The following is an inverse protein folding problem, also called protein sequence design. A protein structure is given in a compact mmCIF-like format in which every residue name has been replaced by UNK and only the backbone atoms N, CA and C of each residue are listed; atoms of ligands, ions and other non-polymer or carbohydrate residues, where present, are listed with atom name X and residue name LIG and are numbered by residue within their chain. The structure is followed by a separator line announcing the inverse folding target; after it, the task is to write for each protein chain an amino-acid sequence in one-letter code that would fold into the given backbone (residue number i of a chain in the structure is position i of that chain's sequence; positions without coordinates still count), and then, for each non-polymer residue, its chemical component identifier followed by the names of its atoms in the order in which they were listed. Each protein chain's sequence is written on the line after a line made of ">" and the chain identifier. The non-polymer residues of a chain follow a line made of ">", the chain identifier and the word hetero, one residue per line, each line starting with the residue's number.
data_IF_838705504697
#
_entry.id   IF_838705504697
#
_cell.length_a   1.000
_cell.length_b   1.000
_cell.length_c   1.000
_cell.angle_alpha   90.00
_cell.angle_beta   90.00
_cell.angle_gamma   90.00
#
_symmetry.space_group_name_H-M   'P 1'
#
loop_
_entity.id
_entity.type
_entity.pdbx_description
1 polymer ?
#
# COMPACT_ATOMS: atom_id res chain seq x y z
N UNK A 1 -3.60 -15.81 -10.94
CA UNK A 1 -2.67 -16.51 -10.07
C UNK A 1 -1.81 -15.57 -10.90
N UNK A 2 -1.23 -14.92 -9.99
CA UNK A 2 0.30 -14.76 -10.73
C UNK A 2 1.30 -15.11 -10.44
N UNK A 3 2.04 -15.75 -11.47
CA UNK A 3 3.13 -16.52 -11.73
C UNK A 3 4.36 -15.09 -12.01
N UNK A 4 5.95 -15.26 -11.24
CA UNK A 4 7.45 -15.39 -11.46
C UNK A 4 7.05 -14.95 -12.75
N UNK A 5 8.24 -13.96 -13.55
CA UNK A 5 8.02 -13.84 -15.30
C UNK A 5 6.62 -13.22 -15.86
N UNK A 6 5.51 -13.02 -15.13
CA UNK A 6 4.90 -12.10 -15.63
C UNK A 6 4.75 -11.06 -15.49
N UNK A 7 4.54 -10.29 -16.26
CA UNK A 7 3.74 -8.94 -16.17
C UNK A 7 2.76 -8.88 -15.02
N UNK A 8 3.41 -7.63 -14.06
CA UNK A 8 2.64 -7.38 -13.00
C UNK A 8 1.04 -6.67 -13.25
N UNK A 9 0.13 -7.32 -13.02
CA UNK A 9 -1.78 -6.62 -13.34
C UNK A 9 -1.55 -5.28 -12.85
N UNK A 10 -2.23 -4.51 -13.32
CA UNK A 10 -2.70 -2.96 -12.51
C UNK A 10 -3.07 -2.96 -11.20
N UNK A 11 -2.91 -2.11 -10.51
CA UNK A 11 -3.27 -2.31 -9.10
C UNK A 11 -4.36 -1.82 -9.57
N UNK A 12 -5.63 -2.62 -9.10
CA UNK A 12 -7.16 -2.16 -8.90
C UNK A 12 -7.46 -1.75 -7.59
N UNK A 13 -7.46 -0.28 -6.93
CA UNK A 13 -7.73 0.80 -6.36
C UNK A 13 -9.30 1.04 -6.01
N UNK A 14 -9.81 0.91 -5.19
CA UNK A 14 -10.99 1.68 -4.93
C UNK A 14 -10.66 3.21 -4.77
N UNK A 15 -10.17 3.26 -3.90
CA UNK A 15 -9.23 4.65 -3.49
C UNK A 15 -7.69 4.75 -3.24
N UNK A 16 -7.18 5.51 -3.56
CA UNK A 16 -5.48 5.98 -2.68
C UNK A 16 -6.34 6.88 -1.48
N UNK A 17 -5.55 6.19 0.04
CA UNK A 17 -5.84 7.42 0.69
C UNK A 17 -4.52 7.79 1.29
N UNK A 18 -3.26 7.81 0.65
CA UNK A 18 -1.83 8.22 1.00
C UNK A 18 -1.11 8.18 -0.78
N UNK A 19 -0.95 9.52 -1.11
CA UNK A 19 0.22 9.89 -2.28
C UNK A 19 -1.02 9.79 -3.48
N UNK A 20 -0.27 10.02 -4.69
CA UNK A 20 -1.26 10.02 -5.97
C UNK A 20 -1.27 8.66 -6.00
N UNK A 21 -2.43 8.27 -7.24
CA UNK A 21 -3.10 7.38 -7.91
C UNK A 21 -1.71 6.67 -8.17
N UNK A 22 -1.38 5.44 -8.25
CA UNK A 22 -0.48 4.49 -9.03
C UNK A 22 -1.19 4.40 -10.18
N UNK A 23 -1.18 4.65 -11.48
CA UNK A 23 -2.18 3.97 -12.81
C UNK A 23 -1.51 2.98 -13.46
N UNK A 24 0.05 3.24 -13.67
CA UNK A 24 0.60 2.07 -14.66
C UNK A 24 2.61 1.95 -13.90
N UNK A 25 2.71 0.61 -14.24
CA UNK A 25 4.81 0.39 -13.63
C UNK A 25 4.99 1.17 -14.65
N UNK A 26 6.05 1.63 -14.56
CA UNK A 26 7.02 2.08 -15.56
C UNK A 26 8.04 1.29 -15.67
N UNK A 27 8.71 1.04 -16.83
CA UNK A 27 10.05 0.49 -16.92
C UNK A 27 10.95 0.65 -16.15
N UNK A 28 11.99 0.71 -15.85
CA UNK A 28 13.40 0.88 -15.07
C UNK A 28 13.00 1.12 -13.53
N UNK A 29 11.91 0.86 -13.40
CA UNK A 29 11.85 1.03 -11.54
C UNK A 29 11.58 -0.10 -10.91
N UNK A 30 11.60 -0.09 -9.67
CA UNK A 30 11.28 -1.57 -8.67
C UNK A 30 9.95 -0.52 -7.92
N UNK A 31 9.00 -1.97 -8.06
CA UNK A 31 7.91 -1.85 -7.29
C UNK A 31 8.11 -2.77 -6.31
N UNK A 32 7.62 -2.24 -5.02
CA UNK A 32 7.60 -3.04 -3.90
C UNK A 32 6.34 -3.31 -3.16
N UNK A 33 4.76 -4.09 -4.11
CA UNK A 33 4.04 -4.08 -3.18
C UNK A 33 3.74 -4.87 -2.63
N UNK A 34 3.08 -4.18 -0.98
CA UNK A 34 3.04 -4.80 0.34
C UNK A 34 1.44 -4.83 0.36
N UNK A 35 0.59 -6.24 0.29
CA UNK A 35 -0.51 -6.34 0.93
C UNK A 35 -0.79 -6.57 2.16
N UNK A 36 -1.30 -5.36 2.83
CA UNK A 36 -1.36 -5.75 4.53
C UNK A 36 -3.14 -5.26 4.41
N UNK A 37 -3.06 -5.55 5.98
CA UNK A 37 -4.38 -5.34 7.16
C UNK A 37 -3.81 -4.38 8.65
N UNK A 38 -4.62 -3.30 8.92
CA UNK A 38 -4.78 -3.12 10.21
C UNK A 38 -4.44 -3.99 11.44
N UNK A 39 -5.35 -5.30 10.90
CA UNK A 39 -5.08 -6.47 12.00
C UNK A 39 -3.96 -7.23 11.71
N UNK A 40 -2.89 -6.98 10.81
CA UNK A 40 -1.92 -7.73 10.22
C UNK A 40 -1.01 -7.23 11.33
N UNK A 41 -0.46 -7.75 12.98
CA UNK A 41 0.27 -7.21 13.39
C UNK A 41 1.69 -7.02 12.75
N UNK A 42 1.90 -8.37 12.28
CA UNK A 42 3.50 -8.66 11.56
C UNK A 42 3.76 -7.39 9.92
N UNK A 43 2.56 -7.09 9.54
CA UNK A 43 2.47 -6.28 8.36
C UNK A 43 3.09 -4.61 9.35
N UNK A 44 2.44 -4.27 10.00
CA UNK A 44 2.19 -3.04 10.65
C UNK A 44 3.39 -3.09 10.96
N UNK A 45 4.35 -3.91 11.80
CA UNK A 45 5.73 -3.68 12.83
C UNK A 45 6.85 -4.00 11.19
N UNK A 46 5.74 -4.16 10.01
CA UNK A 46 7.00 -3.88 8.97
C UNK A 46 6.88 -2.68 8.44
N UNK A 47 5.43 -1.91 8.29
CA UNK A 47 5.45 -0.80 7.73
C UNK A 47 6.75 0.19 7.86
N UNK A 48 6.96 0.49 8.82
CA UNK A 48 8.83 1.49 9.31
C UNK A 48 9.88 1.08 8.93
N UNK A 49 10.01 -0.34 8.08
CA UNK A 49 10.94 -0.71 7.08
C UNK A 49 11.08 -0.43 6.20
N UNK A 50 9.37 -0.69 5.43
CA UNK A 50 8.96 0.51 4.13
C UNK A 50 9.67 1.55 3.83
N UNK A 51 9.04 2.50 4.91
CA UNK A 51 9.75 3.46 4.87
C UNK A 51 10.80 3.93 5.24
N UNK A 52 12.03 3.25 4.98
CA UNK A 52 13.15 3.21 5.62
C UNK A 52 13.51 3.03 3.59
N UNK A 53 13.45 1.83 3.23
CA UNK A 53 13.60 1.33 2.12
C UNK A 53 13.63 2.51 0.99
N UNK A 54 11.84 2.72 1.11
CA UNK A 54 11.32 3.74 0.06
C UNK A 54 12.32 5.35 0.40
N UNK A 55 12.62 5.93 1.69
CA UNK A 55 13.61 6.78 1.52
C UNK A 55 15.28 6.58 1.55
N UNK A 56 15.89 5.14 1.34
CA UNK A 56 17.09 5.02 0.69
C UNK A 56 17.04 4.74 -0.24
N UNK A 57 16.34 4.44 -1.01
CA UNK A 57 16.45 4.39 -2.75
C UNK A 57 15.35 5.06 -3.77
N UNK A 58 14.57 5.19 -2.76
CA UNK A 58 13.63 6.89 -4.16
C UNK A 58 14.20 7.17 -5.08
N UNK A 59 15.48 7.90 -4.89
CA UNK A 59 16.32 8.08 -5.63
C UNK A 59 17.14 7.07 -6.99
N UNK A 60 16.69 6.36 -6.45
CA UNK A 60 17.31 4.81 -7.15
C UNK A 60 16.36 4.18 -8.00
N UNK A 61 15.07 4.77 -8.15
CA UNK A 61 13.78 4.27 -8.66
C UNK A 61 12.92 3.26 -8.20
N UNK A 62 13.47 2.64 -6.76
CA UNK A 62 12.19 2.43 -5.53
C UNK A 62 11.28 2.82 -5.59
N UNK A 63 9.78 2.44 -5.51
CA UNK A 63 8.65 2.63 -5.32
C UNK A 63 8.25 1.96 -4.49
N UNK A 64 7.64 1.83 -3.16
CA UNK A 64 6.49 1.03 -2.29
C UNK A 64 5.78 1.43 -2.43
N UNK A 65 4.29 0.71 -2.60
CA UNK A 65 2.97 0.64 -2.36
C UNK A 65 2.30 -0.32 -1.70
N UNK A 66 1.52 0.24 -0.62
CA UNK A 66 0.95 -0.86 0.62
C UNK A 66 -0.77 -0.78 -0.34
N UNK A 67 -1.00 -1.62 -0.38
CA UNK A 67 -2.79 -1.99 -0.55
C UNK A 67 -3.02 -2.73 0.66
N UNK A 68 -4.14 -1.96 1.94
CA UNK A 68 -4.57 -2.36 2.10
C UNK A 68 -5.87 -3.10 1.81
N UNK A 69 -6.19 -4.21 2.21
CA UNK A 69 -6.78 -4.95 1.55
C UNK A 69 -7.85 -5.77 3.14
N UNK A 70 -8.77 -6.61 2.37
CA UNK A 70 -9.18 -7.35 3.75
C UNK A 70 -9.60 -6.28 5.15
N UNK A 71 -9.80 -4.98 5.30
CA UNK A 71 -10.46 -4.51 6.73
C UNK A 71 -11.33 -5.10 7.38
N UNK A 72 -11.40 -5.04 8.27
CA UNK A 72 -12.54 -5.50 8.96
C UNK A 72 -13.22 -4.65 9.48
N UNK A 73 -14.46 -4.25 8.83
CA UNK A 73 -15.77 -3.57 8.66
C UNK A 73 -16.71 -3.68 8.24
N UNK A 74 -18.12 -3.62 9.07
CA UNK A 74 -18.84 -3.57 8.15
C UNK A 74 -19.49 -3.45 6.51
N UNK A 75 -19.11 -2.50 6.52
CA UNK A 75 -18.83 -1.94 4.71
C UNK A 75 -17.78 -1.37 4.80
N UNK A 76 -17.18 -0.93 3.38
CA UNK A 76 -15.83 -0.71 2.74
C UNK A 76 -15.95 1.10 2.97
N UNK A 77 -17.16 1.91 3.31
CA UNK A 77 -16.78 3.13 3.47
C UNK A 77 -16.21 3.16 5.23
N UNK A 78 -17.20 2.17 5.77
CA UNK A 78 -16.66 2.11 7.25
C UNK A 78 -14.90 2.22 7.39
N UNK A 79 -14.75 0.74 7.01
CA UNK A 79 -13.32 0.34 6.53
C UNK A 79 -12.44 1.17 5.95
N UNK A 80 -12.63 1.98 5.00
CA UNK A 80 -11.93 3.14 4.49
C UNK A 80 -11.82 4.19 5.39
N UNK A 81 -12.87 4.59 5.83
CA UNK A 81 -12.96 5.81 7.24
C UNK A 81 -11.98 5.43 7.98
N UNK A 82 -12.13 3.84 8.60
CA UNK A 82 -11.13 3.95 10.19
C UNK A 82 -9.86 3.60 9.85
N UNK A 83 -9.18 3.09 8.74
CA UNK A 83 -8.25 2.79 7.72
C UNK A 83 -7.68 4.29 8.16
N UNK A 84 -8.35 5.53 7.66
CA UNK A 84 -7.53 6.83 7.51
C UNK A 84 -7.26 7.43 8.12
N UNK A 85 -8.16 6.99 9.40
CA UNK A 85 -8.27 7.85 10.79
C UNK A 85 -7.06 7.05 11.45
N UNK A 86 -6.76 5.73 11.31
CA UNK A 86 -5.57 4.53 11.92
C UNK A 86 -4.31 4.84 11.17
N UNK A 87 -4.47 5.29 9.49
CA UNK A 87 -3.10 5.93 9.55
C UNK A 87 -2.51 7.11 9.74
N UNK A 88 -3.75 8.04 10.36
CA UNK A 88 -3.58 9.39 9.84
C UNK A 88 -2.37 9.35 11.73
N UNK A 89 -3.29 8.44 12.92
CA UNK A 89 -2.57 8.51 14.05
C UNK A 89 -1.26 7.51 14.54
N UNK A 90 -1.53 5.75 13.91
CA UNK A 90 -0.63 5.16 13.71
C UNK A 90 1.43 5.51 13.20
N UNK A 91 0.64 6.39 11.80
CA UNK A 91 1.67 6.23 10.98
C UNK A 91 1.68 7.87 9.83
N UNK A 92 1.89 9.28 10.71
CA UNK A 92 1.32 10.43 10.52
C UNK A 92 2.36 10.93 9.28
N UNK A 93 3.77 9.61 9.67
CA UNK A 93 4.97 10.27 8.67
C UNK A 93 5.12 9.18 7.51
N UNK A 94 3.82 8.82 7.24
CA UNK A 94 4.11 7.62 6.01
C UNK A 94 4.76 8.45 5.11
N UNK A 95 5.93 7.84 3.99
CA UNK A 95 6.11 8.37 3.26
C UNK A 95 6.26 7.40 1.80
N UNK A 96 5.26 6.56 1.57
CA UNK A 96 4.56 5.76 0.39
C UNK A 96 3.48 5.56 -0.10
N UNK A 97 2.84 5.05 -1.20
CA UNK A 97 1.35 5.46 -1.04
C UNK A 97 0.59 4.35 -0.64
N UNK A 98 -0.77 4.46 0.12
CA UNK A 98 -1.27 4.05 0.30
C UNK A 98 -2.62 3.21 -0.49
N UNK A 99 -3.28 2.22 -1.46
CA UNK A 99 -4.71 2.13 -1.85
C UNK A 99 -5.22 0.88 -0.55
N UNK A 100 -6.83 1.53 -1.06
CA UNK A 100 -7.89 0.48 -0.36
C UNK A 100 -8.15 -0.37 -1.37
N UNK A 101 -8.45 -1.27 -1.17
CA UNK A 101 -9.19 -2.60 -1.85
C UNK A 101 -10.37 -3.36 -0.56
N UNK A 102 -11.38 -3.33 -0.93
CA UNK A 102 -12.15 -3.82 -0.14
C UNK A 102 -13.11 -5.47 -0.30
N UNK A 103 -12.37 -5.58 -1.91
CA UNK A 103 -12.80 -6.66 -2.60
C UNK A 103 -11.95 -8.06 -2.44
N UNK A 104 -10.26 -7.79 -1.91
CA UNK A 104 -9.75 -8.53 -1.74
C UNK A 104 -8.92 -9.91 -2.87
#
# INVERSE_FOLDING_TARGET
>A
MLQIESPAPSIQAETWLRGEPLTSFEPGKVYIVEFWATWCGSCVDGMPHLMQLQEKYRESGVEIVGVAASERAPTADEARSTLDAWLTEKFPNLNYRIAFDSTG
#
